data_IF_732041187896
#
_entry.id   IF_732041187896
#
_cell.length_a   1.000
_cell.length_b   1.000
_cell.length_c   1.000
_cell.angle_alpha   90.00
_cell.angle_beta   90.00
_cell.angle_gamma   90.00
#
_symmetry.space_group_name_H-M   'P 1'
#
loop_
_entity.id
_entity.type
_entity.pdbx_description
1 polymer ?
#
# COMPACT_ATOMS: atom_id res chain seq x y z
N UNK A 1 3.09 29.74 11.72
CA UNK A 1 1.95 28.38 11.32
C UNK A 1 2.26 27.98 12.58
N UNK A 2 1.16 27.08 13.43
CA UNK A 2 0.96 26.03 14.46
C UNK A 2 -0.14 25.38 14.62
N UNK A 3 -0.24 24.39 14.87
CA UNK A 3 -1.47 23.00 14.34
C UNK A 3 -2.27 24.19 15.80
N UNK A 4 -3.49 23.86 15.40
CA UNK A 4 -4.83 24.47 16.93
C UNK A 4 -5.77 23.03 17.15
N UNK A 5 -5.64 22.40 16.01
CA UNK A 5 -6.97 21.41 16.27
C UNK A 5 -6.38 20.23 15.48
N UNK A 6 -6.71 19.12 15.58
CA UNK A 6 -7.25 17.43 14.97
C UNK A 6 -8.35 17.13 14.52
N UNK A 7 -9.02 16.99 13.50
CA UNK A 7 -9.89 16.20 13.34
C UNK A 7 -9.53 14.50 13.48
N UNK A 8 -10.53 13.60 13.73
CA UNK A 8 -10.29 12.28 13.30
C UNK A 8 -11.60 11.47 12.74
N UNK A 9 -11.51 11.26 12.04
CA UNK A 9 -12.57 10.06 11.43
C UNK A 9 -12.39 8.87 10.99
N UNK A 10 -13.56 8.05 11.31
CA UNK A 10 -13.74 6.73 10.45
C UNK A 10 -14.30 6.59 9.99
N UNK A 11 -14.23 5.89 8.50
CA UNK A 11 -14.82 5.91 7.47
C UNK A 11 -15.20 4.23 6.63
N UNK A 12 -16.50 4.28 6.02
CA UNK A 12 -16.38 3.00 5.58
C UNK A 12 -16.61 3.51 4.03
N UNK A 13 -15.81 2.75 3.16
CA UNK A 13 -16.21 2.63 1.43
C UNK A 13 -16.35 1.41 0.62
N UNK A 14 -17.68 1.17 -0.09
CA UNK A 14 -17.30 0.42 -0.19
C UNK A 14 -16.36 -0.38 -1.84
N UNK A 15 -16.26 -1.49 -1.69
CA UNK A 15 -15.52 -2.26 -2.80
C UNK A 15 -16.57 -2.41 -4.65
N UNK A 16 -16.15 -2.38 -5.29
CA UNK A 16 -16.98 -2.65 -6.12
C UNK A 16 -17.49 -4.39 -6.65
N UNK A 17 -16.40 -4.92 -6.33
CA UNK A 17 -16.54 -6.63 -5.67
C UNK A 17 -15.80 -7.06 -4.60
N UNK A 18 -16.47 -8.25 -4.11
CA UNK A 18 -15.75 -8.51 -2.90
C UNK A 18 -14.14 -8.82 -3.22
N UNK A 19 -13.09 -8.59 -2.79
CA UNK A 19 -11.88 -9.21 -2.70
C UNK A 19 -11.01 -9.70 -1.31
N UNK A 20 -10.41 -10.86 -2.02
CA UNK A 20 -10.11 -12.07 -1.29
C UNK A 20 -8.74 -12.35 -1.57
N UNK A 21 -8.13 -11.92 -0.22
CA UNK A 21 -6.71 -12.62 0.44
C UNK A 21 -6.51 -14.09 0.65
N UNK A 22 -5.44 -14.38 1.20
CA UNK A 22 -5.24 -16.31 1.92
C UNK A 22 -6.01 -16.23 3.43
N UNK A 23 -6.13 -14.61 3.85
CA UNK A 23 -7.08 -14.58 5.22
C UNK A 23 -8.16 -14.23 5.35
N UNK A 24 -8.53 -13.22 4.29
CA UNK A 24 -9.66 -12.73 4.57
C UNK A 24 -10.27 -12.77 2.82
N UNK A 25 -11.94 -12.42 3.05
CA UNK A 25 -13.03 -11.49 2.09
C UNK A 25 -13.35 -10.44 2.34
N UNK A 26 -13.29 -9.66 1.95
CA UNK A 26 -14.06 -8.08 2.44
C UNK A 26 -14.24 -7.29 0.93
N UNK A 27 -15.43 -6.65 1.34
CA UNK A 27 -16.72 -5.87 0.53
C UNK A 27 -16.19 -4.82 0.64
N UNK A 28 -15.66 -4.22 0.94
CA UNK A 28 -15.20 -2.51 1.58
C UNK A 28 -13.90 -2.45 2.40
N UNK A 29 -13.26 -0.96 2.20
CA UNK A 29 -12.47 -1.01 3.69
C UNK A 29 -12.79 0.29 4.65
N UNK A 30 -12.28 -0.07 5.74
CA UNK A 30 -12.77 0.97 6.65
C UNK A 30 -11.09 2.10 7.09
N UNK A 31 -10.97 3.09 6.77
CA UNK A 31 -9.92 4.11 7.12
C UNK A 31 -10.19 5.16 8.20
N UNK A 32 -9.01 5.32 8.30
CA UNK A 32 -9.15 6.48 9.35
C UNK A 32 -8.07 7.53 8.57
N UNK A 33 -9.22 8.95 8.27
CA UNK A 33 -8.88 10.15 7.94
C UNK A 33 -8.42 10.99 9.14
N UNK A 34 -7.66 12.09 8.90
CA UNK A 34 -6.97 12.88 9.51
C UNK A 34 -7.11 14.43 8.65
N UNK A 35 -7.80 15.42 9.57
CA UNK A 35 -7.78 16.61 9.09
C UNK A 35 -7.05 17.17 10.49
N UNK A 36 -5.99 18.08 10.25
CA UNK A 36 -5.00 19.12 11.09
C UNK A 36 -5.59 20.82 10.51
N UNK A 37 -5.63 21.51 11.16
CA UNK A 37 -5.84 23.24 11.37
C UNK A 37 -5.02 23.83 11.47
N UNK A 38 -4.46 24.77 11.53
CA UNK A 38 -3.24 25.85 11.67
C UNK A 38 -3.85 27.37 11.98
N UNK A 39 -3.70 28.12 13.08
CA UNK A 39 -3.46 29.06 13.40
C UNK A 39 -3.42 30.53 12.44
N UNK A 40 -2.98 29.48 10.86
CA UNK A 40 -3.09 30.39 9.66
C UNK A 40 -4.29 30.44 8.71
N UNK A 41 -4.87 29.48 9.37
CA UNK A 41 -5.91 28.78 8.01
C UNK A 41 -5.49 27.80 7.37
N UNK A 42 -4.69 27.33 7.24
CA UNK A 42 -3.96 25.71 6.39
C UNK A 42 -4.36 24.79 6.84
N UNK A 43 -5.34 24.30 6.30
CA UNK A 43 -5.57 22.47 6.39
C UNK A 43 -4.84 21.81 6.05
N UNK A 44 -4.65 20.48 6.60
CA UNK A 44 -3.79 19.35 6.21
C UNK A 44 -4.64 17.99 6.06
N UNK A 45 -4.46 17.33 5.41
CA UNK A 45 -5.34 16.18 5.55
C UNK A 45 -4.63 15.10 5.22
N UNK A 46 -4.44 13.65 5.98
CA UNK A 46 -4.13 12.72 6.05
C UNK A 46 -5.09 11.33 6.15
N UNK A 47 -4.44 10.27 5.86
CA UNK A 47 -5.15 8.88 5.84
C UNK A 47 -4.30 7.95 6.16
N UNK A 48 -5.07 6.83 6.76
CA UNK A 48 -4.12 5.35 7.42
C UNK A 48 -4.98 4.70 6.89
N UNK A 49 -4.65 3.36 7.31
CA UNK A 49 -5.65 2.07 7.40
C UNK A 49 -6.00 1.65 8.71
N UNK A 50 -6.81 0.82 8.42
CA UNK A 50 -8.10 0.41 9.65
C UNK A 50 -8.62 1.95 10.13
N UNK A 51 -10.05 1.50 11.25
CA UNK A 51 -10.35 2.46 11.53
C UNK A 51 -10.20 2.53 13.23
N UNK A 52 -11.48 1.90 13.54
CA UNK A 52 -11.20 3.12 15.11
C UNK A 52 -10.01 2.11 16.05
N UNK A 53 -9.44 1.57 15.94
CA UNK A 53 -8.35 0.84 16.89
C UNK A 53 -7.08 2.10 16.58
N UNK A 54 -7.01 2.14 15.21
CA UNK A 54 -5.56 3.37 14.77
C UNK A 54 -5.97 4.84 14.68
N UNK A 55 -7.38 4.97 14.71
CA UNK A 55 -7.98 6.26 15.52
C UNK A 55 -8.08 6.79 16.80
N UNK A 56 -7.88 5.49 17.76
CA UNK A 56 -7.98 5.60 18.85
C UNK A 56 -6.30 6.62 19.40
N UNK A 57 -5.44 5.89 18.75
CA UNK A 57 -4.08 6.25 18.80
C UNK A 57 -3.69 7.57 18.31
N UNK A 58 -4.38 7.70 17.19
CA UNK A 58 -4.14 8.97 16.84
C UNK A 58 -4.46 10.18 17.31
N UNK A 59 -5.75 9.90 17.59
CA UNK A 59 -6.28 11.01 19.28
C UNK A 59 -5.48 11.59 20.21
N UNK A 60 -4.76 10.37 20.72
CA UNK A 60 -3.72 10.58 21.74
C UNK A 60 -2.65 10.68 21.05
N UNK A 61 -1.71 10.61 19.83
CA UNK A 61 -1.13 11.31 19.42
C UNK A 61 -1.22 12.86 18.96
N UNK A 62 -2.44 12.94 18.35
CA UNK A 62 -2.81 14.47 18.15
C UNK A 62 -2.70 15.73 19.30
N UNK A 63 -2.51 14.97 20.51
CA UNK A 63 -2.23 15.83 21.91
C UNK A 63 -0.92 16.72 21.51
N UNK A 64 0.22 15.86 21.19
CA UNK A 64 1.33 16.36 20.88
C UNK A 64 1.86 16.96 19.42
N UNK A 65 0.48 17.25 18.62
CA UNK A 65 1.47 17.68 17.57
C UNK A 65 0.52 19.58 17.97
N UNK A 66 -0.71 19.40 18.38
CA UNK A 66 -1.24 21.02 18.73
C UNK A 66 -0.04 22.10 19.50
N UNK A 67 -0.34 23.33 19.22
CA UNK A 67 0.97 23.96 19.22
C UNK A 67 1.90 23.76 18.24
N UNK A 68 2.36 22.87 17.65
CA UNK A 68 3.53 22.63 17.13
C UNK A 68 3.85 22.73 15.48
N UNK A 69 4.58 23.52 14.86
CA UNK A 69 4.77 23.39 13.42
C UNK A 69 4.90 22.84 12.86
N UNK A 70 3.67 22.39 11.62
CA UNK A 70 4.28 20.67 10.75
C UNK A 70 4.87 20.65 9.87
N UNK A 71 6.19 21.89 10.07
CA UNK A 71 6.91 21.49 9.32
C UNK A 71 8.35 21.07 10.53
N UNK A 72 8.29 20.50 12.02
CA UNK A 72 8.48 20.51 12.64
C UNK A 72 8.86 18.70 12.77
N UNK A 73 8.34 18.09 11.78
CA UNK A 73 7.94 16.76 11.42
C UNK A 73 9.07 15.50 12.32
N UNK A 74 10.30 16.40 12.36
CA UNK A 74 11.65 15.32 13.07
C UNK A 74 11.13 15.53 14.56
N UNK A 75 10.85 16.73 15.01
CA UNK A 75 10.99 16.92 16.58
C UNK A 75 9.10 16.11 16.76
N UNK A 76 8.29 15.62 15.81
CA UNK A 76 7.25 14.76 15.88
C UNK A 76 7.41 13.34 16.09
N UNK A 77 8.51 13.13 14.55
CA UNK A 77 8.81 11.41 15.28
C UNK A 77 9.84 11.39 16.40
N UNK A 78 10.54 11.99 16.37
CA UNK A 78 11.20 11.65 17.52
C UNK A 78 11.03 11.19 18.80
N UNK A 79 9.31 12.23 19.54
CA UNK A 79 8.59 12.71 20.28
C UNK A 79 7.88 11.05 20.16
N UNK A 80 7.69 10.87 18.77
CA UNK A 80 6.58 8.96 18.78
C UNK A 80 7.56 7.73 18.72
N UNK A 81 9.22 7.91 18.97
CA UNK A 81 9.80 6.82 18.77
C UNK A 81 9.29 5.77 19.45
N UNK A 82 8.51 5.52 20.63
CA UNK A 82 8.14 4.88 21.53
C UNK A 82 7.00 3.98 21.13
N UNK A 83 6.44 5.08 20.24
CA UNK A 83 4.48 3.91 20.30
C UNK A 83 4.61 3.12 19.52
N UNK A 84 5.69 2.40 18.45
CA UNK A 84 5.95 1.57 18.15
C UNK A 84 6.04 0.40 19.01
N UNK A 85 6.84 0.66 19.26
CA UNK A 85 6.77 -0.58 20.90
C UNK A 85 5.75 -0.89 21.67
N UNK A 86 4.83 0.14 21.90
CA UNK A 86 3.75 0.08 23.03
C UNK A 86 2.24 -0.67 21.47
N UNK A 87 2.28 0.15 20.59
CA UNK A 87 1.12 -0.41 19.99
C UNK A 87 1.62 -1.23 18.50
N UNK A 88 2.71 -1.53 18.01
CA UNK A 88 3.01 -2.49 17.11
C UNK A 88 3.18 -1.87 16.16
N UNK A 89 2.50 -1.96 14.93
CA UNK A 89 2.19 -1.94 13.76
C UNK A 89 1.00 -0.72 13.47
N UNK A 90 -0.29 -0.86 14.54
CA UNK A 90 -0.96 0.00 14.47
C UNK A 90 0.08 1.46 15.41
N UNK A 91 1.05 1.43 15.61
CA UNK A 91 1.53 2.94 15.97
C UNK A 91 2.12 3.77 15.17
N UNK A 92 2.39 2.67 13.75
CA UNK A 92 3.53 3.52 12.53
C UNK A 92 2.19 4.15 11.84
N UNK A 93 0.89 3.42 11.43
CA UNK A 93 -0.03 3.77 10.89
C UNK A 93 -0.81 4.56 11.50
N UNK A 94 -0.93 5.35 12.65
CA UNK A 94 -1.02 6.35 13.41
C UNK A 94 0.09 7.61 13.00
N UNK A 95 1.00 6.95 13.29
CA UNK A 95 1.99 8.25 13.36
C UNK A 95 2.22 8.73 11.83
N UNK A 96 1.82 7.57 10.51
CA UNK A 96 1.68 7.92 9.14
C UNK A 96 0.10 8.88 8.81
N UNK A 97 -0.41 8.80 9.78
CA UNK A 97 -1.67 9.54 9.33
C UNK A 97 -1.38 11.42 9.53
N UNK A 98 -0.78 11.32 10.85
CA UNK A 98 -0.17 12.85 11.27
C UNK A 98 0.65 13.25 10.28
N UNK A 99 1.29 12.71 9.74
CA UNK A 99 3.04 12.90 8.75
C UNK A 99 2.15 13.55 7.50
N UNK A 100 1.18 12.35 7.26
CA UNK A 100 0.88 13.16 6.03
C UNK A 100 0.36 13.89 5.65
N UNK A 101 -0.54 14.65 6.77
CA UNK A 101 -1.84 15.70 7.19
C UNK A 101 -0.44 17.02 7.26
N UNK A 102 0.48 16.42 7.70
CA UNK A 102 1.64 17.38 8.22
C UNK A 102 1.85 17.93 6.65
N UNK A 103 2.66 17.03 6.31
CA UNK A 103 3.03 17.31 4.97
C UNK A 103 1.87 17.95 4.03
N UNK A 104 0.91 17.28 3.75
CA UNK A 104 0.16 18.50 2.93
C UNK A 104 -0.14 19.91 3.57
N UNK A 105 -0.49 19.73 4.96
CA UNK A 105 -0.19 21.81 5.17
C UNK A 105 0.92 22.49 4.70
N UNK A 106 1.46 21.87 5.19
CA UNK A 106 3.08 22.44 4.44
C UNK A 106 3.54 22.76 2.93
N UNK A 107 2.90 22.00 2.27
CA UNK A 107 2.90 22.30 0.58
C UNK A 107 2.06 23.12 0.65
N UNK A 108 0.73 22.96 0.67
CA UNK A 108 -0.17 24.29 0.75
C UNK A 108 -0.06 25.64 1.25
N UNK A 109 1.09 25.73 2.69
CA UNK A 109 1.43 26.72 3.25
C UNK A 109 2.62 27.57 2.12
N UNK A 110 3.01 26.73 1.26
CA UNK A 110 4.37 26.91 0.95
C UNK A 110 4.26 27.19 -0.71
N UNK A 111 2.75 26.35 -1.42
CA UNK A 111 1.80 26.76 -2.76
C UNK A 111 3.00 25.75 -3.89
N UNK A 112 4.00 24.70 -2.78
CA UNK A 112 4.19 23.34 -3.35
C UNK A 112 3.81 22.39 -3.74
N UNK A 113 3.76 21.91 -4.58
CA UNK A 113 2.94 20.20 -4.44
C UNK A 113 3.97 19.26 -3.24
N UNK A 114 3.07 17.96 -2.98
CA UNK A 114 4.61 17.34 -2.26
C UNK A 114 5.40 16.74 -3.01
N UNK A 115 5.55 16.20 -4.23
CA UNK A 115 6.39 16.07 -5.33
C UNK A 115 7.53 16.60 -5.09
N UNK A 116 7.12 18.17 -5.26
CA UNK A 116 8.25 19.45 -5.60
C UNK A 116 9.27 19.35 -4.03
N UNK A 117 7.98 19.28 -2.72
CA UNK A 117 9.16 19.13 -1.34
C UNK A 117 9.73 17.77 -1.58
N UNK A 118 9.16 16.83 -2.27
CA UNK A 118 9.84 15.50 -1.89
C UNK A 118 11.63 15.59 -2.82
N UNK A 119 11.77 16.65 -3.54
CA UNK A 119 13.21 16.83 -4.67
C UNK A 119 12.77 17.08 -6.05
N UNK A 120 11.26 16.84 -6.47
CA UNK A 120 10.97 17.01 -7.67
C UNK A 120 10.32 15.75 -8.27
N UNK A 121 9.78 15.69 -9.56
CA UNK A 121 9.28 14.55 -9.90
C UNK A 121 10.36 13.85 -10.69
N UNK A 122 10.92 12.69 -10.94
CA UNK A 122 11.53 11.59 -11.71
C UNK A 122 10.65 10.91 -12.75
N UNK A 123 8.98 11.20 -12.48
CA UNK A 123 7.80 10.69 -13.60
C UNK A 123 6.88 11.15 -13.07
N UNK A 124 5.81 11.47 -13.81
CA UNK A 124 4.39 12.44 -13.97
C UNK A 124 3.33 11.28 -13.52
N UNK A 125 3.66 10.24 -14.38
CA UNK A 125 2.87 8.99 -14.01
C UNK A 125 3.14 8.13 -13.42
N UNK A 126 2.94 6.59 -12.80
CA UNK A 126 2.53 6.14 -11.44
C UNK A 126 2.01 4.76 -12.10
N UNK A 127 2.58 3.52 -13.15
CA UNK A 127 1.68 2.82 -13.44
C UNK A 127 1.32 1.72 -11.94
N UNK A 128 -0.26 1.20 -12.20
CA UNK A 128 -0.50 0.33 -11.29
C UNK A 128 -0.13 -1.42 -11.75
N UNK A 129 -0.75 -2.20 -10.37
CA UNK A 129 -0.51 -3.42 -10.65
C UNK A 129 -2.44 -3.88 -10.66
N UNK A 130 -2.55 -4.73 -11.74
CA UNK A 130 -4.05 -5.47 -12.02
C UNK A 130 -4.09 -6.50 -10.75
N UNK A 131 -4.91 -6.25 -9.38
CA UNK A 131 -4.84 -7.57 -8.32
C UNK A 131 -5.95 -8.15 -8.53
N UNK A 132 -5.60 -9.31 -8.50
CA UNK A 132 -6.51 -10.50 -9.00
C UNK A 132 -6.38 -11.68 -8.26
N UNK A 133 -7.74 -11.75 -8.14
CA UNK A 133 -8.09 -12.73 -6.74
C UNK A 133 -9.27 -14.02 -7.24
N UNK A 134 -9.68 -15.00 -6.38
CA UNK A 134 -10.34 -16.04 -6.67
C UNK A 134 -11.66 -15.71 -6.63
N UNK A 135 -12.08 -14.29 -6.20
CA UNK A 135 -13.41 -13.67 -5.99
C UNK A 135 -13.49 -13.33 -7.46
N UNK A 136 -13.00 -13.16 -8.65
CA UNK A 136 -13.13 -12.78 -9.20
C UNK A 136 -13.63 -13.47 -10.67
N UNK A 137 -13.56 -15.10 -10.33
CA UNK A 137 -14.72 -16.25 -10.78
C UNK A 137 -15.37 -16.48 -10.07
N UNK A 138 -16.28 -16.09 -9.58
CA UNK A 138 -17.04 -16.40 -8.47
C UNK A 138 -17.95 -17.45 -8.75
N UNK A 139 -18.27 -19.46 -8.01
CA UNK A 139 -19.08 -19.51 -8.58
C UNK A 139 -18.20 -20.38 -9.91
N UNK A 140 -17.60 -20.79 -10.35
CA UNK A 140 -16.68 -21.41 -10.86
C UNK A 140 -15.93 -22.65 -10.30
N UNK A 141 -15.46 -23.55 -10.75
CA UNK A 141 -15.75 -25.27 -10.57
C UNK A 141 -14.16 -25.05 -10.04
N UNK A 142 -13.63 -25.77 -9.58
CA UNK A 142 -12.07 -25.63 -8.81
C UNK A 142 -10.97 -26.11 -10.18
N UNK A 143 -11.70 -27.27 -11.17
CA UNK A 143 -10.85 -27.59 -12.10
C UNK A 143 -10.81 -26.51 -13.51
N UNK A 144 -11.81 -25.33 -13.60
CA UNK A 144 -11.97 -24.45 -14.22
C UNK A 144 -11.73 -22.97 -13.99
N UNK A 145 -11.38 -23.08 -12.98
CA UNK A 145 -10.98 -21.83 -12.32
C UNK A 145 -9.76 -21.40 -12.89
N UNK A 146 -8.41 -21.68 -13.12
CA UNK A 146 -7.53 -21.20 -13.74
C UNK A 146 -7.87 -20.28 -15.15
N UNK A 147 -8.28 -21.02 -15.82
CA UNK A 147 -9.12 -20.63 -17.13
C UNK A 147 -9.99 -19.56 -17.20
N UNK A 148 -10.88 -19.69 -16.18
CA UNK A 148 -11.73 -18.66 -15.85
C UNK A 148 -11.16 -17.16 -15.35
N UNK A 149 -10.41 -17.43 -14.97
CA UNK A 149 -8.88 -16.50 -13.65
C UNK A 149 -8.41 -15.53 -15.44
N UNK A 150 -7.87 -16.29 -15.94
CA UNK A 150 -6.82 -15.98 -17.05
C UNK A 150 -7.74 -15.31 -18.02
N UNK A 151 -9.06 -15.78 -18.50
CA UNK A 151 -9.80 -15.15 -19.33
C UNK A 151 -10.42 -13.69 -19.04
N UNK A 152 -10.66 -13.84 -17.57
CA UNK A 152 -10.39 -12.24 -16.63
C UNK A 152 -9.54 -11.24 -16.45
N UNK A 153 -8.65 -11.80 -16.23
CA UNK A 153 -7.18 -11.17 -16.56
C UNK A 153 -7.00 -10.69 -17.64
N UNK A 154 -6.97 -11.35 -18.79
CA UNK A 154 -6.87 -10.89 -19.59
C UNK A 154 -7.34 -9.90 -20.26
N UNK A 155 -8.91 -9.43 -20.03
CA UNK A 155 -9.82 -8.63 -19.95
C UNK A 155 -9.73 -7.14 -19.52
N UNK A 156 -9.33 -7.59 -18.05
CA UNK A 156 -9.03 -5.79 -17.45
C UNK A 156 -7.54 -5.92 -17.87
N UNK A 157 -6.49 -6.50 -18.17
CA UNK A 157 -5.29 -6.10 -18.54
C UNK A 157 -5.48 -5.39 -20.15
N UNK A 158 -6.20 -5.51 -20.95
CA UNK A 158 -6.45 -5.33 -22.24
C UNK A 158 -7.04 -4.03 -21.74
N UNK A 159 -8.66 -3.89 -21.35
CA UNK A 159 -9.62 -2.75 -21.07
C UNK A 159 -8.36 -1.52 -20.50
N UNK A 160 -7.92 -2.09 -19.46
CA UNK A 160 -7.90 -1.19 -18.33
C UNK A 160 -6.34 -0.57 -18.87
N UNK A 161 -5.24 -1.38 -19.55
CA UNK A 161 -3.96 -0.82 -20.07
C UNK A 161 -3.01 -1.18 -18.68
N UNK A 162 -3.37 -2.14 -18.05
CA UNK A 162 -2.38 -2.80 -17.09
C UNK A 162 -1.00 -3.38 -17.74
N UNK A 163 0.15 -3.25 -17.32
CA UNK A 163 1.63 -3.89 -17.73
C UNK A 163 2.15 -4.80 -16.27
N UNK A 164 1.12 -4.82 -15.30
CA UNK A 164 1.76 -5.87 -14.13
C UNK A 164 0.21 -6.55 -13.73
N UNK A 165 0.21 -8.29 -13.11
CA UNK A 165 -0.59 -8.23 -12.98
C UNK A 165 -0.45 -9.58 -11.40
N UNK A 166 -0.70 -9.18 -10.24
CA UNK A 166 -0.51 -9.87 -9.31
C UNK A 166 -1.55 -10.63 -8.76
N UNK A 167 -1.30 -11.72 -8.53
CA UNK A 167 -2.58 -13.09 -8.27
C UNK A 167 -2.20 -12.88 -6.54
N UNK A 168 -3.16 -12.76 -6.23
CA UNK A 168 -3.83 -13.17 -4.18
C UNK A 168 -3.47 -14.63 -3.93
N UNK A 169 -2.73 -15.33 -3.95
CA UNK A 169 -2.16 -16.72 -3.48
C UNK A 169 -3.07 -17.26 -2.05
N UNK A 170 -2.99 -18.27 -1.99
CA UNK A 170 -4.18 -18.80 -1.06
C UNK A 170 -3.40 -19.70 -0.57
N UNK A 171 -4.07 -20.70 0.56
CA UNK A 171 -3.40 -21.94 1.42
C UNK A 171 -3.30 -23.12 0.08
N UNK A 172 -4.06 -22.86 -1.13
CA UNK A 172 -4.28 -24.07 -2.01
C UNK A 172 -2.89 -24.14 -3.04
N UNK A 173 -1.91 -23.97 -2.98
CA UNK A 173 -0.40 -24.15 -3.38
C UNK A 173 -0.33 -24.46 -5.07
N UNK A 174 -1.16 -25.96 -4.91
CA UNK A 174 -1.19 -26.17 -6.25
C UNK A 174 -2.15 -25.57 -7.33
N UNK A 175 -3.21 -24.95 -6.55
CA UNK A 175 -4.24 -24.19 -7.50
C UNK A 175 -3.74 -22.92 -7.85
N UNK A 176 -2.67 -22.37 -6.99
CA UNK A 176 -1.76 -21.07 -7.21
C UNK A 176 -0.81 -20.93 -8.61
N UNK A 177 -0.13 -22.43 -8.48
CA UNK A 177 0.67 -22.40 -9.51
C UNK A 177 0.09 -22.96 -10.78
N UNK A 178 -1.39 -23.42 -11.05
CA UNK A 178 -1.76 -23.77 -12.02
C UNK A 178 -2.79 -22.48 -12.74
N UNK A 179 -2.91 -21.52 -11.90
CA UNK A 179 -3.61 -20.12 -12.07
C UNK A 179 -2.56 -19.62 -12.61
N UNK A 180 -1.43 -19.35 -12.48
CA UNK A 180 -0.26 -18.71 -12.74
C UNK A 180 0.21 -19.11 -14.13
N UNK A 181 0.07 -20.61 -14.06
CA UNK A 181 0.67 -21.07 -15.59
C UNK A 181 -0.10 -20.82 -16.71
N UNK A 182 -1.34 -20.27 -16.31
CA UNK A 182 -2.47 -20.40 -17.41
C UNK A 182 -2.61 -18.51 -17.83
N UNK A 183 -2.45 -17.82 -16.35
CA UNK A 183 -2.08 -16.70 -16.75
C UNK A 183 -0.91 -15.92 -17.40
N UNK A 184 0.50 -16.82 -17.29
CA UNK A 184 1.24 -17.00 -17.87
C UNK A 184 0.91 -17.13 -19.91
N UNK A 185 0.32 -17.99 -19.50
CA UNK A 185 -0.15 -18.49 -21.35
C UNK A 185 -0.95 -17.71 -22.02
N UNK A 186 -1.40 -16.53 -21.64
CA UNK A 186 -2.58 -15.62 -22.20
C UNK A 186 -1.75 -14.52 -22.06
N UNK A 187 -0.79 -13.99 -20.93
CA UNK A 187 0.00 -13.03 -20.71
C UNK A 187 0.98 -12.33 -20.82
N UNK A 188 1.79 -13.34 -22.22
CA UNK A 188 3.43 -13.48 -22.30
C UNK A 188 4.16 -12.53 -22.17
N UNK A 189 4.01 -11.31 -22.13
CA UNK A 189 4.95 -10.09 -21.84
C UNK A 189 4.45 -9.35 -20.71
N UNK A 190 3.49 -9.36 -19.50
CA UNK A 190 3.09 -9.26 -18.90
C UNK A 190 3.67 -9.20 -17.74
N UNK A 191 4.41 -8.41 -16.65
CA UNK A 191 4.71 -8.54 -15.34
C UNK A 191 3.97 -9.18 -14.76
N UNK A 192 3.88 -10.62 -13.87
CA UNK A 192 3.43 -11.52 -13.19
C UNK A 192 4.27 -11.56 -12.02
N UNK A 193 2.96 -11.51 -10.74
CA UNK A 193 3.36 -11.61 -9.60
C UNK A 193 2.75 -12.44 -8.78
N UNK A 194 2.72 -13.12 -7.82
CA UNK A 194 2.18 -13.66 -6.86
C UNK A 194 2.31 -13.71 -5.44
N UNK A 195 1.28 -13.51 -4.45
CA UNK A 195 1.22 -13.01 -2.97
C UNK A 195 0.02 -13.56 -2.19
N UNK A 196 1.08 -14.95 -1.46
CA UNK A 196 0.17 -15.77 -1.07
C UNK A 196 0.31 -15.37 0.52
N UNK A 197 0.35 -13.98 1.58
CA UNK A 197 0.50 -13.15 1.92
C UNK A 197 0.78 -14.53 3.61
N UNK A 198 2.05 -15.13 3.27
CA UNK A 198 2.33 -15.91 4.47
C UNK A 198 1.98 -17.05 4.89
N UNK A 199 1.23 -17.79 3.68
CA UNK A 199 -0.06 -18.90 3.75
C UNK A 199 1.16 -20.08 3.74
N UNK A 200 2.18 -20.15 2.83
CA UNK A 200 2.55 -21.66 3.04
C UNK A 200 3.72 -21.96 3.29
N UNK A 201 3.77 -23.38 3.55
CA UNK A 201 5.03 -23.22 4.83
C UNK A 201 6.32 -23.08 3.89
N UNK A 202 7.59 -23.27 4.40
CA UNK A 202 8.59 -23.33 3.66
C UNK A 202 8.85 -24.33 2.47
N UNK A 203 8.69 -25.69 2.79
CA UNK A 203 8.71 -26.46 2.36
C UNK A 203 7.65 -26.68 0.73
N UNK A 204 7.13 -25.81 1.10
CA UNK A 204 5.61 -25.82 -0.20
C UNK A 204 6.17 -24.49 -0.80
N UNK A 205 6.59 -23.28 -0.20
CA UNK A 205 7.28 -22.51 -1.22
C UNK A 205 8.21 -22.25 -2.05
N UNK A 206 9.08 -23.33 -1.40
CA UNK A 206 10.19 -24.24 -2.02
C UNK A 206 10.11 -24.91 -3.64
N UNK A 207 8.94 -25.37 -3.38
CA UNK A 207 8.21 -26.46 -4.08
C UNK A 207 6.95 -25.75 -5.51
N UNK A 208 6.55 -24.56 -4.56
CA UNK A 208 5.99 -23.97 -6.10
C UNK A 208 6.87 -22.77 -6.27
N UNK A 209 7.95 -22.47 -5.79
CA UNK A 209 9.03 -21.49 -6.62
C UNK A 209 10.05 -22.12 -7.50
N UNK A 210 10.27 -23.28 -7.11
CA UNK A 210 10.82 -24.14 -8.05
C UNK A 210 9.92 -24.45 -9.68
N UNK A 211 8.92 -24.69 -9.19
CA UNK A 211 7.75 -24.88 -10.62
C UNK A 211 7.40 -23.44 -11.25
N UNK A 212 7.88 -22.94 -10.77
CA UNK A 212 7.31 -21.36 -11.12
C UNK A 212 8.56 -20.28 -12.16
N UNK A 213 9.57 -21.36 -11.44
CA UNK A 213 11.33 -20.01 -12.31
C UNK A 213 10.90 -20.17 -13.49
N UNK A 214 9.98 -21.56 -14.48
CA UNK A 214 9.97 -20.92 -15.92
C UNK A 214 8.88 -19.88 -16.45
N UNK A 215 8.36 -19.61 -15.40
CA UNK A 215 7.31 -18.55 -15.48
C UNK A 215 7.38 -17.19 -15.42
N UNK A 216 9.15 -17.13 -15.54
CA UNK A 216 9.69 -15.82 -15.65
C UNK A 216 9.10 -14.34 -13.98
N UNK A 217 8.72 -14.72 -13.20
CA UNK A 217 7.75 -13.89 -12.60
C UNK A 217 8.84 -12.44 -12.37
N UNK A 218 8.08 -11.74 -11.57
CA UNK A 218 8.97 -10.53 -11.50
C UNK A 218 9.24 -10.64 -10.13
N UNK A 219 8.22 -11.20 -9.20
CA UNK A 219 8.77 -11.61 -7.47
C UNK A 219 7.43 -12.10 -6.87
N UNK A 220 8.13 -12.98 -6.04
CA UNK A 220 7.07 -14.05 -5.44
C UNK A 220 7.52 -13.34 -4.16
N UNK A 221 5.99 -12.73 -3.71
CA UNK A 221 6.03 -11.82 -2.30
C UNK A 221 5.47 -12.53 -1.02
N UNK A 222 6.15 -12.38 -0.08
CA UNK A 222 5.94 -13.23 1.12
C UNK A 222 4.89 -14.59 0.99
N UNK A 223 5.73 -15.55 0.50
CA UNK A 223 5.58 -17.29 0.40
C UNK A 223 5.42 -17.55 1.79
N UNK A 224 6.08 -17.31 2.55
CA UNK A 224 6.13 -18.02 4.03
C UNK A 224 6.56 -16.67 5.31
N UNK A 225 6.43 -17.56 6.55
CA UNK A 225 6.59 -16.73 7.56
C UNK A 225 7.68 -16.48 7.68
N UNK A 226 8.84 -14.97 8.55
CA UNK A 226 9.29 -14.26 8.96
C UNK A 226 10.91 -14.49 7.83
N UNK A 227 11.55 -13.59 8.50
CA UNK A 227 12.89 -13.16 7.42
C UNK A 227 13.65 -14.64 7.17
N UNK A 228 13.80 -15.40 8.51
CA UNK A 228 14.83 -16.76 8.04
C UNK A 228 13.38 -18.03 7.49
N UNK A 229 12.40 -17.79 7.16
CA UNK A 229 11.71 -18.82 6.41
C UNK A 229 12.13 -18.47 5.12
N UNK A 230 12.03 -16.78 4.84
CA UNK A 230 12.11 -16.32 3.64
C UNK A 230 13.92 -16.68 2.97
N UNK A 231 14.79 -16.18 4.05
CA UNK A 231 16.07 -16.67 3.53
C UNK A 231 16.23 -17.73 3.07
N UNK A 232 15.71 -19.14 3.06
CA UNK A 232 15.70 -20.81 3.38
C UNK A 232 14.78 -20.94 2.06
N UNK A 233 13.93 -19.88 1.33
CA UNK A 233 13.32 -20.50 0.24
C UNK A 233 14.20 -19.38 -0.54
N UNK A 234 14.95 -18.01 -0.23
CA UNK A 234 15.94 -17.24 -1.06
C UNK A 234 17.38 -18.35 -1.52
N UNK A 235 17.27 -19.30 -0.88
CA UNK A 235 18.21 -20.11 -0.62
C UNK A 235 18.24 -21.16 -1.97
N UNK A 236 17.35 -21.35 -2.57
CA UNK A 236 16.65 -22.73 -3.49
C UNK A 236 15.97 -22.29 -4.50
N UNK A 237 15.08 -20.78 -4.57
CA UNK A 237 14.43 -20.38 -5.25
C UNK A 237 14.96 -19.49 -5.86
N UNK A 238 15.35 -19.19 -7.53
CA UNK A 238 15.74 -17.94 -8.49
C UNK A 238 14.48 -17.14 -8.38
N UNK A 239 13.58 -17.20 -8.38
CA UNK A 239 12.74 -16.01 -8.52
C UNK A 239 13.21 -14.77 -7.59
N UNK A 240 12.92 -14.00 -8.09
CA UNK A 240 13.02 -12.66 -6.96
C UNK A 240 12.09 -12.56 -6.06
N UNK A 241 12.61 -12.46 -4.28
CA UNK A 241 11.77 -12.71 -3.16
C UNK A 241 11.12 -11.19 -2.65
N UNK A 242 10.03 -10.89 -2.63
CA UNK A 242 9.36 -9.77 -2.41
C UNK A 242 8.88 -9.81 -0.97
N UNK A 243 8.61 -8.34 0.15
CA UNK A 243 8.11 -9.03 1.24
C UNK A 243 7.38 -7.61 1.97
N UNK A 244 5.98 -7.60 2.18
CA UNK A 244 5.18 -6.39 2.86
C UNK A 244 5.39 -7.37 4.45
N UNK A 245 5.85 -8.25 4.64
CA UNK A 245 5.17 -8.63 5.71
C UNK A 245 6.47 -8.84 6.98
N UNK A 246 7.51 -9.10 6.38
CA UNK A 246 8.95 -9.91 7.38
C UNK A 246 9.05 -8.93 7.68
N UNK A 247 9.60 -7.62 6.69
CA UNK A 247 10.54 -6.42 6.75
C UNK A 247 9.37 -5.08 7.04
N UNK A 248 9.22 -4.46 8.11
CA UNK A 248 8.04 -3.63 8.08
C UNK A 248 8.33 -2.62 9.13
N UNK A 249 9.55 -2.53 9.52
CA UNK A 249 10.38 -1.57 10.69
C UNK A 249 12.03 -1.47 9.46
N UNK A 250 12.76 -0.52 10.35
CA UNK A 250 14.09 -0.19 10.33
C UNK A 250 14.88 -1.28 11.13
N UNK A 251 14.88 -2.40 12.23
CA UNK A 251 15.16 -3.11 12.33
C UNK A 251 15.23 -4.10 12.23
N UNK A 252 14.07 -4.66 11.33
CA UNK A 252 13.91 -6.07 10.68
C UNK A 252 14.98 -5.76 9.22
N UNK A 253 15.25 -4.61 8.90
CA UNK A 253 15.93 -4.27 7.44
C UNK A 253 17.20 -5.04 7.84
N UNK A 254 18.07 -4.49 8.51
CA UNK A 254 19.42 -5.32 8.66
C UNK A 254 19.62 -6.86 8.83
N UNK A 255 18.94 -7.68 9.70
CA UNK A 255 18.94 -9.15 9.49
C UNK A 255 18.53 -9.47 8.35
N UNK A 256 17.28 -8.80 7.53
CA UNK A 256 16.80 -9.62 6.56
C UNK A 256 17.70 -9.40 5.61
N UNK A 257 18.63 -8.32 5.06
CA UNK A 257 19.88 -8.10 4.30
C UNK A 257 21.08 -8.78 4.41
N UNK A 258 21.41 -9.54 5.90
CA UNK A 258 22.79 -10.02 6.44
C UNK A 258 22.23 -11.31 6.09
N UNK A 259 21.05 -11.83 6.08
CA UNK A 259 20.52 -13.06 5.75
C UNK A 259 20.14 -13.42 4.18
N UNK A 260 20.56 -12.58 3.38
CA UNK A 260 19.76 -12.22 2.04
C UNK A 260 18.32 -12.92 1.90
N UNK A 261 17.27 -12.72 3.01
CA UNK A 261 16.13 -12.98 2.39
C UNK A 261 14.76 -12.50 1.73
N UNK A 262 15.48 -11.37 1.03
CA UNK A 262 14.94 -10.64 0.17
C UNK A 262 15.19 -9.74 -0.80
N UNK A 263 14.68 -9.38 -2.25
CA UNK A 263 15.29 -8.82 -2.96
C UNK A 263 14.34 -7.41 -3.40
N UNK A 264 13.27 -7.47 -2.77
CA UNK A 264 12.54 -6.12 -2.98
C UNK A 264 11.55 -5.99 -1.48
N UNK A 265 11.45 -4.57 -1.21
CA UNK A 265 10.83 -4.51 0.03
C UNK A 265 9.45 -3.54 -0.07
N UNK A 266 8.32 -3.70 -0.24
CA UNK A 266 7.14 -3.22 0.05
C UNK A 266 7.15 -2.23 1.17
N UNK A 267 7.17 -1.02 0.82
CA UNK A 267 7.28 0.54 1.53
C UNK A 267 6.31 1.80 1.60
N UNK A 268 5.27 1.39 1.60
CA UNK A 268 3.96 1.96 1.99
C UNK A 268 3.82 2.91 3.27
N UNK A 269 3.30 3.85 2.84
CA UNK A 269 3.73 5.45 3.43
C UNK A 269 3.03 4.75 5.04
N UNK A 270 1.76 4.55 5.14
CA UNK A 270 1.31 3.85 6.52
C UNK A 270 2.42 3.16 7.42
N UNK A 271 2.77 2.13 6.95
CA UNK A 271 3.45 0.95 7.40
C UNK A 271 4.61 1.45 8.17
N UNK A 272 5.33 2.15 7.54
CA UNK A 272 7.01 2.34 7.45
C UNK A 272 6.63 3.85 8.70
N UNK A 273 5.22 4.68 8.93
CA UNK A 273 5.10 5.68 9.66
C UNK A 273 5.43 7.11 9.16
N UNK A 274 5.08 7.13 7.79
CA UNK A 274 5.11 8.33 6.87
C UNK A 274 5.98 8.31 6.13
N UNK A 275 5.91 9.54 5.78
CA UNK A 275 6.73 10.52 3.83
C UNK A 275 7.89 9.85 3.95
N UNK A 276 8.69 10.37 5.28
CA UNK A 276 9.87 10.91 5.41
C UNK A 276 10.74 9.56 5.75
N UNK A 277 9.99 8.72 6.44
CA UNK A 277 10.85 7.23 6.79
C UNK A 277 10.16 6.11 5.12
N UNK A 278 9.16 6.32 4.84
CA UNK A 278 9.02 5.92 3.61
C UNK A 278 10.38 6.05 2.43
N UNK A 279 10.96 7.50 2.44
CA UNK A 279 11.85 8.02 1.49
C UNK A 279 13.24 7.67 2.19
N UNK A 280 13.35 6.94 3.50
CA UNK A 280 14.96 6.86 4.10
C UNK A 280 14.85 5.48 3.63
N UNK A 281 13.90 4.63 3.92
CA UNK A 281 13.90 3.02 3.39
C UNK A 281 14.26 3.46 1.92
N UNK A 282 13.86 3.87 1.00
CA UNK A 282 14.12 4.04 -0.48
C UNK A 282 15.62 4.35 -0.55
N UNK A 283 16.39 4.88 -0.12
CA UNK A 283 17.77 5.77 0.05
C UNK A 283 18.43 3.96 0.61
N UNK A 284 17.80 3.36 2.00
CA UNK A 284 18.50 2.02 2.07
C UNK A 284 18.56 0.71 1.10
N UNK A 285 17.54 0.84 0.65
CA UNK A 285 17.18 -0.06 -0.54
C UNK A 285 18.16 0.11 -1.67
N UNK A 286 18.65 0.96 -2.12
CA UNK A 286 19.61 1.79 -3.48
C UNK A 286 21.16 1.16 -2.83
N UNK A 287 21.60 1.33 -1.08
CA UNK A 287 22.34 1.19 -0.72
C UNK A 287 22.55 -0.03 -0.87
N UNK A 288 21.96 -0.59 -0.37
CA UNK A 288 22.44 -2.69 -0.09
C UNK A 288 21.85 -2.98 -2.14
N UNK A 289 21.73 -2.32 -2.53
CA UNK A 289 20.90 -2.93 -3.89
C UNK A 289 20.04 -3.69 -4.62
N UNK A 290 19.09 -3.51 -3.11
CA UNK A 290 17.52 -4.15 -2.99
C UNK A 290 16.60 -3.17 -3.96
N UNK A 291 15.29 -4.06 -4.97
CA UNK A 291 14.63 -3.27 -5.07
C UNK A 291 13.30 -2.88 -4.00
N UNK A 292 12.60 -1.34 -4.48
CA UNK A 292 11.77 -1.28 -3.50
C UNK A 292 10.44 -0.82 -4.88
N UNK A 293 9.24 -1.26 -3.72
CA UNK A 293 8.08 -1.20 -4.58
C UNK A 293 7.02 -0.94 -3.23
N UNK A 294 5.67 -0.38 -3.18
CA UNK A 294 4.59 0.01 -2.58
C UNK A 294 3.47 -1.21 -2.63
N UNK A 295 3.33 -1.58 -1.30
CA UNK A 295 1.58 -2.84 -1.07
C UNK A 295 0.75 -1.65 -0.54
N UNK A 296 -0.14 -1.89 -1.37
CA UNK A 296 -1.42 -1.89 -0.85
C UNK A 296 -2.21 -2.25 0.41
N UNK A 297 -2.77 -1.53 1.23
CA UNK A 297 -4.07 -1.91 2.37
C UNK A 297 -5.25 -1.24 1.82
N UNK A 298 -5.89 -0.75 1.17
CA UNK A 298 -6.97 0.05 0.50
C UNK A 298 -7.22 1.14 0.50
N UNK A 299 -6.21 1.96 0.15
CA UNK A 299 -5.78 3.32 0.12
C UNK A 299 -7.27 3.89 -0.72
N UNK A 300 -7.97 5.40 -0.21
CA UNK A 300 -8.59 6.01 -0.88
C UNK A 300 -7.59 7.36 -1.32
N UNK A 301 -8.13 8.21 -1.76
CA UNK A 301 -7.02 8.85 -2.95
C UNK A 301 -6.64 9.39 -2.10
N UNK A 302 -6.46 10.02 -0.57
CA UNK A 302 -5.74 11.14 0.18
C UNK A 302 -4.32 10.22 0.32
N UNK A 303 -4.47 8.66 0.60
CA UNK A 303 -3.23 8.02 0.91
C UNK A 303 -2.93 7.74 -0.72
N UNK A 304 -4.01 7.62 -1.55
CA UNK A 304 -3.25 7.17 -2.87
C UNK A 304 -1.90 8.47 -3.40
N UNK A 305 -2.52 9.42 -3.58
CA UNK A 305 -2.05 11.05 -3.31
C UNK A 305 -0.64 11.15 -3.17
N UNK A 306 -0.38 10.89 -1.36
CA UNK A 306 0.64 10.91 -0.65
C UNK A 306 1.79 9.51 -1.74
N UNK A 307 1.42 7.91 -1.99
CA UNK A 307 2.12 7.03 -2.68
C UNK A 307 2.49 7.59 -4.07
N UNK A 308 1.65 8.42 -4.65
CA UNK A 308 1.89 8.84 -5.97
C UNK A 308 3.32 9.88 -5.77
N UNK A 309 2.84 10.94 -5.01
CA UNK A 309 3.71 11.26 -4.44
C UNK A 309 5.51 11.11 -4.41
N UNK A 310 4.95 10.26 -3.22
CA UNK A 310 6.61 9.05 -2.80
C UNK A 310 6.93 8.69 -4.32
N UNK A 311 6.40 7.68 -5.16
CA UNK A 311 6.67 7.44 -6.38
C UNK A 311 7.11 8.20 -7.51
N UNK A 312 6.52 9.28 -7.54
CA UNK A 312 6.86 10.53 -8.35
C UNK A 312 8.01 11.12 -8.08
N UNK A 313 8.47 11.26 -6.85
CA UNK A 313 9.98 11.35 -6.53
C UNK A 313 10.81 10.65 -5.92
N UNK A 314 11.22 9.12 -6.26
CA UNK A 314 11.80 8.38 -5.73
C UNK A 314 12.32 7.29 -6.90
N UNK A 315 13.74 7.54 -7.49
CA UNK A 315 13.66 6.69 -8.70
C UNK A 315 13.90 5.32 -8.35
N UNK A 316 14.26 4.47 -7.51
CA UNK A 316 13.97 3.05 -6.94
C UNK A 316 12.54 2.71 -7.03
N UNK A 317 11.66 3.59 -7.20
CA UNK A 317 9.95 2.75 -6.94
C UNK A 317 10.10 2.75 -8.61
N UNK A 318 10.34 1.98 -8.93
CA UNK A 318 10.80 2.03 -10.90
C UNK A 318 9.03 0.68 -11.78
N UNK A 319 9.05 0.18 -10.62
CA UNK A 319 7.99 -0.70 -11.02
C UNK A 319 6.52 -0.53 -10.61
N UNK A 320 5.52 -0.94 -11.60
CA UNK A 320 4.39 -0.93 -11.09
C UNK A 320 4.00 -0.97 -9.70
N UNK A 321 2.91 0.04 -9.24
CA UNK A 321 2.86 -0.41 -7.55
C UNK A 321 1.71 -0.77 -7.68
N UNK A 322 1.04 -1.51 -6.01
CA UNK A 322 0.16 -2.19 -5.81
C UNK A 322 -0.96 -1.17 -5.84
N UNK A 323 -1.95 -0.95 -5.57
CA UNK A 323 -3.20 -0.18 -5.51
C UNK A 323 -4.36 -0.73 -5.15
N UNK A 324 -5.30 -0.77 -4.43
CA UNK A 324 -6.53 -1.26 -4.44
C UNK A 324 -7.54 0.13 -5.13
N UNK A 325 -7.09 1.06 -5.31
CA UNK A 325 -7.95 2.56 -5.31
C UNK A 325 -8.52 2.40 -6.69
N UNK A 326 -8.33 1.79 -8.24
CA UNK A 326 -9.50 1.30 -8.90
C UNK A 326 -10.69 0.32 -8.66
N UNK A 327 -10.25 -0.32 -7.38
CA UNK A 327 -11.36 -1.34 -6.94
C UNK A 327 -12.18 -0.41 -6.35
N UNK A 328 -12.23 0.71 -5.75
CA UNK A 328 -13.47 1.47 -5.22
C UNK A 328 -14.66 1.83 -5.89
N UNK A 329 -15.53 1.63 -4.71
CA UNK A 329 -17.09 2.32 -6.03
C UNK A 329 -17.41 3.30 -5.50
N UNK A 330 -16.76 4.14 -4.87
CA UNK A 330 -16.74 5.87 -4.88
C UNK A 330 -15.15 5.82 -3.72
N UNK A 331 -14.90 7.20 -3.22
CA UNK A 331 -13.94 8.17 -2.90
C UNK A 331 -14.70 9.32 -2.14
N UNK A 332 -13.73 9.59 -0.99
CA UNK A 332 -13.84 10.55 -0.04
C UNK A 332 -12.97 11.69 -1.06
N UNK A 333 -12.45 12.21 -2.04
CA UNK A 333 -12.00 13.18 -2.70
C UNK A 333 -12.48 13.35 -4.18
N UNK A 334 -12.34 14.70 -5.04
CA UNK A 334 -12.57 13.93 -6.43
C UNK A 334 -11.77 12.87 -7.18
N UNK A 335 -12.70 12.21 -7.83
CA UNK A 335 -11.73 10.59 -7.93
C UNK A 335 -10.51 10.85 -8.60
N UNK A 336 -9.58 10.56 -8.62
CA UNK A 336 -8.56 10.64 -9.32
C UNK A 336 -8.40 9.11 -11.04
N UNK A 337 -8.27 9.61 -12.08
CA UNK A 337 -8.42 9.35 -13.20
C UNK A 337 -7.24 8.35 -13.51
N UNK A 338 -7.82 6.98 -13.37
CA UNK A 338 -7.28 5.88 -14.18
C UNK A 338 -7.28 6.00 -15.79
N UNK A 339 -5.86 6.36 -16.29
CA UNK A 339 -5.25 5.98 -17.52
C UNK A 339 -4.40 4.90 -17.68
N UNK A 340 -4.39 4.21 -19.07
CA UNK A 340 -3.98 3.23 -19.32
C UNK A 340 -3.08 2.45 -17.91
N UNK A 341 -3.80 1.82 -17.13
CA UNK A 341 -3.37 1.44 -16.06
C UNK A 341 -2.56 2.07 -15.35
N UNK A 342 -2.09 3.53 -15.49
CA UNK A 342 -1.54 4.44 -14.70
C UNK A 342 -2.58 5.23 -14.09
N UNK A 343 -2.33 6.29 -12.70
CA UNK A 343 -2.33 7.20 -12.25
C UNK A 343 -1.28 8.48 -12.37
N UNK A 344 -1.78 9.84 -12.62
CA UNK A 344 -0.94 10.98 -12.94
C UNK A 344 -0.96 11.28 -11.81
N UNK A 345 0.61 11.68 -11.17
CA UNK A 345 1.27 12.13 -9.99
C UNK A 345 0.35 14.11 -9.60
N UNK A 346 -0.15 13.95 -8.81
CA UNK A 346 -1.00 14.91 -8.37
C UNK A 346 -0.12 16.49 -8.27
N UNK A 347 -0.45 17.63 -8.91
CA UNK A 347 0.42 18.84 -9.02
C UNK A 347 -0.18 19.68 -8.61
N UNK A 348 -0.72 19.89 -7.75
CA UNK A 348 -1.60 20.91 -6.75
C UNK A 348 -0.56 20.90 -5.75
N UNK A 349 -1.18 22.25 -4.78
CA UNK A 349 -0.21 22.23 -3.32
C UNK A 349 -0.70 21.57 -2.49
N UNK A 350 0.57 20.53 -1.74
CA UNK A 350 -0.01 19.17 -0.83
C UNK A 350 0.20 18.38 -1.38
N UNK A 351 -0.85 17.65 -1.23
CA UNK A 351 -1.18 16.29 -1.79
C UNK A 351 -1.88 16.71 -3.73
N UNK A 352 -2.52 18.07 -3.44
CA UNK A 352 -2.86 17.98 -4.72
C UNK A 352 -4.44 17.73 -5.05
N UNK A 353 -4.83 17.42 -3.97
CA UNK A 353 -6.56 16.64 -4.10
C UNK A 353 -7.11 17.69 -3.27
N UNK A 354 -8.62 17.45 -3.22
CA UNK A 354 -9.96 18.22 -2.50
C UNK A 354 -10.51 17.44 -1.74
N UNK A 355 -10.71 17.21 -0.43
CA UNK A 355 -11.80 16.35 0.46
C UNK A 355 -13.20 16.97 -0.12
N UNK A 356 -14.11 16.06 -0.14
CA UNK A 356 -15.61 16.21 -0.39
C UNK A 356 -15.67 15.62 1.39
N UNK A 357 -16.10 16.77 1.85
CA UNK A 357 -16.50 16.94 3.21
C UNK A 357 -18.03 15.73 3.59
N UNK A 358 -18.94 16.78 2.51
CA UNK A 358 -20.08 15.69 2.06
C UNK A 358 -20.01 14.07 2.37
N UNK A 359 -18.73 13.89 1.28
CA UNK A 359 -18.96 12.16 1.62
C UNK A 359 -18.10 11.74 2.19
N UNK A 360 -17.25 12.38 3.19
CA UNK A 360 -16.04 12.24 4.35
C UNK A 360 -17.48 11.82 5.18
N UNK A 361 -18.22 13.12 5.33
CA UNK A 361 -19.21 12.81 6.91
C UNK A 361 -20.01 11.51 6.33
N UNK A 362 -21.05 11.61 4.86
CA UNK A 362 -21.83 10.18 4.98
C UNK A 362 -21.14 8.86 5.10
N UNK A 363 -19.71 8.72 5.08
CA UNK A 363 -18.83 7.50 4.77
C UNK A 363 -18.45 7.35 6.60
N UNK A 364 -18.18 8.43 6.97
CA UNK A 364 -18.26 8.47 8.50
C UNK A 364 -19.68 7.67 9.54
N UNK A 365 -20.50 8.11 8.93
CA UNK A 365 -22.11 8.01 9.14
C UNK A 365 -22.22 6.57 9.04
N UNK A 366 -21.61 5.93 7.72
CA UNK A 366 -21.86 4.20 7.79
C UNK A 366 -21.12 3.83 8.77
N UNK A 367 -19.49 3.99 8.67
CA UNK A 367 -18.71 3.46 9.85
C UNK A 367 -19.19 3.16 11.52
N UNK A 368 -20.20 4.47 11.82
CA UNK A 368 -20.93 4.79 12.97
C UNK A 368 -21.74 3.84 12.96
N UNK A 369 -22.53 3.28 11.84
CA UNK A 369 -23.71 2.93 11.95
C UNK A 369 -23.33 0.99 12.16
N UNK A 370 -22.35 0.84 10.96
CA UNK A 370 -22.36 -0.71 10.72
C UNK A 370 -20.84 -1.28 11.17
N UNK A 371 -20.01 -0.35 11.78
CA UNK A 371 -18.89 -0.89 12.81
C UNK A 371 -17.63 -0.78 11.63
N UNK A 372 -16.42 -1.14 11.98
CA UNK A 372 -15.35 -1.24 10.82
C UNK A 372 -15.65 -2.54 9.95
N UNK A 373 -15.32 -2.98 9.04
CA UNK A 373 -15.38 -3.44 7.93
C UNK A 373 -14.00 -4.82 7.92
N UNK A 374 -13.22 -3.95 7.80
CA UNK A 374 -11.69 -4.38 7.92
C UNK A 374 -11.48 -4.24 9.83
N UNK A 375 -10.98 -5.84 10.13
CA UNK A 375 -10.53 -5.90 10.98
C UNK A 375 -8.96 -6.56 11.21
#
# INVERSE_FOLDING_TARGET
MKITDVDVHVVNLPLLNPFTSSFETKTGETRTVVRIRTDTGVEGWGETMWGRPVAAIVKILAEDLIGMSPFALEAFHRKQHMVPFFYGYLGYAAIAALDVACWDAMGKATGQSLTDLLGGPVREEVPLTALVTRADAPGVRPADLPTALAEHTLRVTTEGGFQAVKLKGTKDVRGDVAILRELRSVLPDVSLRVDPNAAWSVPDSVRAGIALEELDLEYLEDPCVGIEGMSQVRAKVRIPLCTNMCVVRFEDFAPAVRLGAVDVIHGDVYKWGGIAPTKALAAHCETFGLGMNLHSGGELGIATAAHLAVVGSTPVLSRAIDSMYYLHADDIIEPLTLENGSLRVPTGPGLGVTVDEDKLRHYAEVNAREGDLTR
#
